data_IF_991609316390
#
_entry.id   IF_991609316390
#
_cell.length_a   1.000
_cell.length_b   1.000
_cell.length_c   1.000
_cell.angle_alpha   90.00
_cell.angle_beta   90.00
_cell.angle_gamma   90.00
#
_symmetry.space_group_name_H-M   'P 1'
#
loop_
_entity.id
_entity.type
_entity.pdbx_description
1 polymer ?
#
# COMPACT_ATOMS: atom_id res chain seq x y z
N UNK A 1 22.89 9.83 -14.92
CA UNK A 1 21.76 8.72 -15.87
C UNK A 1 21.34 10.16 -16.15
N UNK A 2 20.40 10.21 -17.04
CA UNK A 2 19.14 11.10 -17.37
C UNK A 2 18.02 11.15 -16.52
N UNK A 3 17.79 12.32 -16.57
CA UNK A 3 16.72 12.82 -15.65
C UNK A 3 15.63 12.83 -16.52
N UNK A 4 15.21 11.89 -17.56
CA UNK A 4 14.37 11.98 -18.17
C UNK A 4 12.39 12.67 -17.71
N UNK A 5 12.25 13.47 -17.37
CA UNK A 5 11.22 13.93 -16.75
C UNK A 5 10.11 13.33 -17.28
N UNK A 6 9.69 12.87 -16.13
CA UNK A 6 8.27 11.36 -16.58
C UNK A 6 7.43 12.40 -16.07
N UNK A 7 6.65 12.46 -17.46
CA UNK A 7 5.29 12.65 -17.25
C UNK A 7 3.96 11.89 -16.78
N UNK A 8 3.20 12.41 -15.74
CA UNK A 8 2.35 11.45 -15.14
C UNK A 8 1.02 11.57 -16.15
N UNK A 9 0.49 10.13 -15.19
CA UNK A 9 -0.54 8.98 -16.50
C UNK A 9 -1.94 9.44 -15.88
N UNK A 10 -3.21 9.70 -16.01
CA UNK A 10 -4.14 9.14 -15.62
C UNK A 10 -4.53 7.79 -14.82
N UNK A 11 -4.43 7.64 -13.94
CA UNK A 11 -4.47 6.30 -12.87
C UNK A 11 -3.46 6.09 -12.67
N UNK A 12 -2.35 6.75 -12.46
CA UNK A 12 -1.14 6.75 -11.68
C UNK A 12 -1.11 6.93 -10.54
N UNK A 13 -1.02 6.17 -9.41
CA UNK A 13 -0.39 6.39 -8.02
C UNK A 13 0.46 6.83 -7.32
N UNK A 14 0.30 7.99 -6.92
CA UNK A 14 1.38 9.35 -6.29
C UNK A 14 1.19 9.25 -4.57
N UNK A 15 2.25 10.51 -3.93
CA UNK A 15 2.12 10.20 -2.76
C UNK A 15 2.19 12.04 -2.76
N UNK A 16 1.58 12.72 -1.91
CA UNK A 16 1.24 14.29 -1.86
C UNK A 16 2.42 14.63 -0.41
N UNK A 17 3.68 15.13 -0.82
CA UNK A 17 4.58 15.75 0.30
C UNK A 17 4.29 17.53 0.79
N UNK A 18 3.67 17.56 1.66
CA UNK A 18 3.81 19.44 1.57
C UNK A 18 4.82 19.72 2.29
N UNK A 19 5.06 20.60 1.53
CA UNK A 19 6.36 21.09 2.10
C UNK A 19 6.35 22.26 2.87
N UNK A 20 5.20 22.83 3.70
CA UNK A 20 5.13 23.91 4.88
C UNK A 20 5.35 22.68 5.92
N UNK A 21 4.43 21.47 6.03
CA UNK A 21 4.39 20.76 7.04
C UNK A 21 5.08 19.71 7.68
N UNK A 22 5.97 20.14 6.03
CA UNK A 22 7.01 18.52 6.23
C UNK A 22 7.00 17.19 6.46
N UNK A 23 5.61 16.67 5.74
CA UNK A 23 5.41 15.46 5.59
C UNK A 23 4.24 14.94 4.75
N UNK A 24 3.86 13.78 4.91
CA UNK A 24 2.81 13.36 3.54
C UNK A 24 1.11 13.62 3.85
N UNK A 25 0.36 13.72 2.62
CA UNK A 25 -0.95 13.64 3.06
C UNK A 25 -1.54 12.14 3.57
N UNK A 26 -1.73 12.02 4.22
CA UNK A 26 -2.35 10.62 5.15
C UNK A 26 -3.68 9.83 5.57
N UNK A 27 -3.90 9.50 5.80
CA UNK A 27 -5.78 8.76 6.29
C UNK A 27 -5.57 7.53 6.62
N UNK A 28 -5.61 6.83 7.76
CA UNK A 28 -5.63 5.79 8.48
C UNK A 28 -7.19 5.46 8.57
N UNK A 29 -7.79 4.38 7.57
CA UNK A 29 -9.51 4.02 7.97
C UNK A 29 -9.14 3.37 8.94
N UNK A 30 -9.52 3.83 10.41
CA UNK A 30 -9.65 3.11 11.52
C UNK A 30 -10.84 2.58 11.84
N UNK A 31 -12.05 3.36 11.23
CA UNK A 31 -13.29 3.07 11.21
C UNK A 31 -13.75 3.43 9.94
N UNK A 32 -15.03 3.11 9.47
CA UNK A 32 -16.47 3.56 8.97
C UNK A 32 -16.45 5.32 9.21
N UNK A 33 -16.10 5.72 10.18
CA UNK A 33 -16.56 7.43 10.26
C UNK A 33 -15.30 8.15 10.69
N UNK A 34 -13.86 7.49 10.75
CA UNK A 34 -12.90 8.24 11.07
C UNK A 34 -12.28 8.58 9.03
N UNK A 35 -12.75 9.48 8.28
CA UNK A 35 -12.62 9.83 7.54
C UNK A 35 -12.15 10.74 7.07
N UNK A 36 -10.99 11.57 8.49
CA UNK A 36 -9.90 12.77 8.22
C UNK A 36 -8.97 12.55 7.31
N UNK A 37 -8.41 13.64 6.45
CA UNK A 37 -7.38 13.27 6.06
C UNK A 37 -6.12 14.59 6.56
N UNK A 38 -4.85 14.34 7.27
CA UNK A 38 -4.22 14.76 7.79
C UNK A 38 -2.70 14.56 7.02
N UNK A 39 -1.76 15.81 7.41
CA UNK A 39 -0.30 15.21 6.79
C UNK A 39 0.59 14.38 8.45
N UNK A 40 1.26 13.33 7.82
CA UNK A 40 1.88 12.36 8.54
C UNK A 40 3.20 12.95 8.54
N UNK A 41 3.96 13.16 9.59
CA UNK A 41 5.20 13.95 10.14
C UNK A 41 6.48 12.83 9.39
N UNK A 42 6.86 13.15 8.16
CA UNK A 42 7.92 12.10 7.62
C UNK A 42 8.89 12.86 6.63
N UNK A 43 10.41 12.46 6.69
CA UNK A 43 11.11 12.79 5.36
C UNK A 43 10.47 12.53 4.21
N UNK A 44 10.95 13.60 3.36
CA UNK A 44 10.80 13.31 2.06
C UNK A 44 11.16 12.42 1.24
N UNK A 45 12.78 12.51 1.61
CA UNK A 45 13.40 10.90 0.69
C UNK A 45 13.27 9.67 1.13
N UNK A 46 12.90 9.66 2.73
CA UNK A 46 13.13 8.40 3.22
C UNK A 46 11.59 8.77 4.08
N UNK A 47 10.68 8.58 4.02
CA UNK A 47 9.32 7.96 4.32
C UNK A 47 9.47 7.01 5.32
N UNK A 48 8.86 7.18 6.48
CA UNK A 48 8.81 6.62 7.56
C UNK A 48 7.46 6.28 8.43
N UNK A 49 6.45 6.00 7.81
CA UNK A 49 5.34 5.97 8.14
C UNK A 49 4.45 4.39 7.95
N UNK A 50 3.65 3.79 8.71
CA UNK A 50 2.95 2.67 9.18
C UNK A 50 2.49 1.84 7.73
N UNK A 51 2.03 2.37 6.81
CA UNK A 51 1.37 2.06 5.64
C UNK A 51 1.35 3.19 4.75
N UNK A 52 2.27 2.47 3.25
CA UNK A 52 2.36 3.17 2.12
C UNK A 52 1.20 3.52 1.65
N UNK A 53 -0.11 2.31 1.61
CA UNK A 53 -1.50 2.61 0.69
C UNK A 53 -2.43 3.66 1.88
N UNK A 54 -1.91 3.95 2.80
CA UNK A 54 -2.95 4.99 3.48
C UNK A 54 -2.10 6.71 3.36
N UNK A 55 -0.79 6.63 2.28
CA UNK A 55 -0.14 7.67 1.85
C UNK A 55 -0.53 7.95 0.23
N UNK A 56 -0.75 6.94 -0.40
CA UNK A 56 -0.86 6.49 -1.61
C UNK A 56 -2.45 7.30 -2.25
N UNK A 57 -2.51 7.58 -3.04
CA UNK A 57 -3.94 8.38 -3.78
C UNK A 57 -3.40 8.10 -5.62
N UNK A 58 -4.64 7.87 -6.06
CA UNK A 58 -4.44 7.94 -7.50
C UNK A 58 -5.25 8.70 -8.24
N UNK A 59 -4.47 9.65 -8.69
CA UNK A 59 -4.81 10.88 -9.55
C UNK A 59 -5.68 10.10 -11.14
N UNK A 60 -6.77 11.52 -11.32
CA UNK A 60 -7.88 10.60 -12.10
C UNK A 60 -8.48 12.27 -13.19
N UNK A 61 -8.47 12.22 -14.20
CA UNK A 61 -9.29 13.38 -14.83
C UNK A 61 -10.81 12.98 -14.67
N UNK A 62 -11.43 13.85 -14.29
CA UNK A 62 -12.85 13.92 -14.63
C UNK A 62 -13.52 14.01 -15.65
N UNK A 63 -13.59 12.59 -16.17
CA UNK A 63 -14.61 12.49 -16.76
C UNK A 63 -15.58 12.71 -17.38
N UNK A 64 -16.16 13.73 -18.23
CA UNK A 64 -17.38 14.48 -18.62
C UNK A 64 -18.27 13.36 -18.37
N UNK A 65 -19.02 13.24 -18.07
CA UNK A 65 -20.67 12.21 -18.47
C UNK A 65 -20.94 12.10 -19.73
N UNK A 66 -20.13 11.58 -20.84
CA UNK A 66 -21.12 11.22 -22.01
C UNK A 66 -21.33 9.22 -21.79
N UNK A 67 -23.11 9.67 -21.22
CA UNK A 67 -23.84 8.27 -22.08
C UNK A 67 -23.21 6.96 -21.29
N UNK A 68 -23.76 6.52 -19.81
CA UNK A 68 -24.30 4.98 -19.82
C UNK A 68 -23.21 4.01 -20.31
N UNK A 69 -21.92 4.15 -19.71
CA UNK A 69 -21.00 3.24 -19.81
C UNK A 69 -21.33 1.92 -18.03
N UNK A 70 -22.12 0.73 -18.75
CA UNK A 70 -22.37 -0.47 -18.37
C UNK A 70 -21.26 -0.88 -17.32
N UNK A 71 -21.46 -2.20 -15.97
CA UNK A 71 -20.44 -2.77 -15.31
C UNK A 71 -19.80 -3.84 -15.88
N UNK A 72 -20.39 -3.65 -17.13
CA UNK A 72 -20.36 -4.91 -18.34
C UNK A 72 -19.35 -4.13 -19.71
N UNK A 73 -17.74 -4.15 -19.59
CA UNK A 73 -16.93 -3.69 -20.13
C UNK A 73 -15.76 -3.76 -19.62
N UNK A 74 -15.27 -5.19 -19.48
CA UNK A 74 -13.64 -5.23 -19.04
C UNK A 74 -13.38 -5.96 -20.27
N UNK A 75 -13.94 -5.79 -21.52
CA UNK A 75 -13.24 -6.39 -22.63
C UNK A 75 -12.93 -4.75 -23.54
N UNK A 76 -11.46 -4.40 -24.36
CA UNK A 76 -11.00 -3.80 -25.41
C UNK A 76 -11.15 -2.52 -24.90
N UNK A 77 -10.56 -2.01 -24.21
CA UNK A 77 -9.77 -0.58 -24.51
C UNK A 77 -7.90 -0.96 -24.48
N UNK A 78 -7.58 -2.04 -25.15
CA UNK A 78 -6.17 -2.36 -25.19
C UNK A 78 -5.06 -1.14 -25.86
N UNK A 79 -6.00 -0.07 -26.45
CA UNK A 79 -5.03 0.52 -27.37
C UNK A 79 -4.99 2.08 -27.61
N UNK A 80 -5.76 2.45 -26.04
CA UNK A 80 -5.78 4.02 -25.75
C UNK A 80 -4.73 4.08 -24.37
N UNK A 81 -4.20 5.41 -25.88
CA UNK A 81 -2.95 5.59 -25.19
C UNK A 81 -3.14 6.37 -23.93
N UNK A 82 -2.27 6.11 -22.76
CA UNK A 82 -2.73 6.38 -21.33
C UNK A 82 -2.72 8.37 -21.60
N UNK A 83 -3.38 9.01 -20.74
CA UNK A 83 -3.48 10.53 -21.00
C UNK A 83 -2.65 10.86 -19.92
N UNK A 84 -1.95 11.82 -20.53
CA UNK A 84 -1.16 12.78 -19.61
C UNK A 84 -1.84 13.68 -18.77
N UNK A 85 -1.79 14.05 -17.59
CA UNK A 85 -2.08 14.81 -16.62
C UNK A 85 -1.32 16.20 -17.35
N UNK A 86 -1.94 17.23 -17.29
CA UNK A 86 -1.19 18.39 -17.46
C UNK A 86 -1.77 19.49 -16.91
N UNK A 87 -1.31 20.68 -16.29
CA UNK A 87 -1.78 21.85 -15.56
C UNK A 87 -3.18 22.42 -15.66
N UNK A 88 -3.49 22.53 -14.60
CA UNK A 88 -5.04 22.94 -15.55
C UNK A 88 -6.09 22.05 -15.22
N UNK A 89 -5.41 20.92 -15.41
CA UNK A 89 -6.55 19.65 -15.18
C UNK A 89 -7.63 19.92 -14.07
N UNK A 90 -8.90 19.15 -14.62
CA UNK A 90 -9.59 18.79 -13.01
C UNK A 90 -9.69 17.55 -12.96
N UNK A 91 -8.73 17.19 -12.08
CA UNK A 91 -9.19 15.93 -11.53
C UNK A 91 -9.65 15.37 -10.06
N UNK A 92 -9.79 14.14 -10.11
CA UNK A 92 -9.92 13.39 -8.50
C UNK A 92 -8.96 12.61 -8.06
N UNK A 93 -9.25 13.02 -6.93
CA UNK A 93 -7.80 12.45 -6.06
C UNK A 93 -8.90 10.82 -5.08
N UNK A 94 -8.01 9.91 -5.74
CA UNK A 94 -8.57 8.77 -4.61
C UNK A 94 -7.61 8.04 -4.13
N UNK A 95 -8.06 7.59 -2.25
CA UNK A 95 -7.39 7.32 -1.74
C UNK A 95 -7.32 5.94 -2.09
N UNK A 96 -5.87 4.91 -2.05
CA UNK A 96 -5.61 3.78 -2.67
C UNK A 96 -5.96 2.56 -1.62
N UNK A 97 -5.77 2.97 -0.11
CA UNK A 97 -6.46 1.99 0.75
C UNK A 97 -8.02 1.80 0.96
N UNK A 98 -8.73 2.77 1.12
CA UNK A 98 -10.04 3.09 1.05
C UNK A 98 -11.11 3.00 -0.36
N UNK A 99 -10.72 3.37 -1.50
CA UNK A 99 -11.14 3.83 -3.01
C UNK A 99 -11.92 4.92 -2.50
N UNK A 100 -12.15 5.84 -1.58
CA UNK A 100 -13.24 6.66 -1.35
C UNK A 100 -11.73 8.23 -1.96
N UNK A 101 -12.90 9.24 -2.15
CA UNK A 101 -11.90 10.50 -2.57
C UNK A 101 -11.84 11.38 -1.50
N UNK A 102 -10.72 11.92 -2.12
CA UNK A 102 -10.28 13.59 -1.05
C UNK A 102 -11.31 14.31 -1.28
N UNK A 103 -12.12 14.74 -0.39
CA UNK A 103 -13.23 15.96 -0.28
C UNK A 103 -13.12 17.12 0.11
N UNK A 104 -13.71 18.33 0.24
CA UNK A 104 -13.04 19.60 1.42
C UNK A 104 -14.12 20.57 1.01
N UNK A 105 -14.54 21.13 2.08
CA UNK A 105 -15.35 22.24 2.23
C UNK A 105 -14.75 23.52 3.03
N UNK A 106 -15.49 24.48 3.26
CA UNK A 106 -14.79 25.58 4.20
C UNK A 106 -15.59 25.16 5.70
N UNK A 107 -14.85 25.62 6.43
CA UNK A 107 -14.87 25.61 7.60
C UNK A 107 -14.74 23.74 8.08
N UNK A 108 -14.53 22.57 7.45
CA UNK A 108 -13.97 21.36 7.50
C UNK A 108 -12.28 21.27 7.55
N UNK A 109 -11.80 20.14 8.28
CA UNK A 109 -10.83 19.74 7.41
C UNK A 109 -10.97 18.55 6.32
N UNK A 110 -10.44 17.97 5.64
CA UNK A 110 -10.96 17.34 4.39
C UNK A 110 -11.05 16.05 4.59
N UNK A 111 -11.89 15.35 4.01
CA UNK A 111 -11.90 13.98 4.57
C UNK A 111 -11.94 13.54 3.16
N UNK A 112 -11.92 11.86 3.31
CA UNK A 112 -12.41 10.54 2.65
C UNK A 112 -14.24 10.54 2.24
N UNK A 113 -14.35 10.63 1.34
CA UNK A 113 -15.86 10.84 0.67
C UNK A 113 -16.35 9.90 -0.39
N UNK A 114 -17.05 8.70 -0.23
CA UNK A 114 -18.16 7.90 -1.19
C UNK A 114 -18.74 8.48 -2.12
N UNK A 115 -18.58 8.24 -3.43
CA UNK A 115 -19.24 8.55 -4.39
C UNK A 115 -18.63 10.23 -4.86
N UNK A 116 -19.64 10.32 -6.11
CA UNK A 116 -19.21 11.62 -7.06
C UNK A 116 -19.86 13.09 -6.32
N UNK A 117 -19.16 14.12 -6.05
CA UNK A 117 -19.34 14.96 -5.31
C UNK A 117 -18.67 16.31 -5.69
N UNK A 118 -18.73 17.63 -6.57
CA UNK A 118 -18.26 18.51 -6.77
C UNK A 118 -17.33 18.91 -5.65
N UNK A 119 -17.33 18.53 -4.30
CA UNK A 119 -16.41 19.00 -3.45
C UNK A 119 -15.35 18.36 -3.39
N UNK A 120 -14.91 16.75 -4.35
CA UNK A 120 -13.89 15.66 -4.20
C UNK A 120 -13.54 16.31 -5.86
N UNK A 121 -13.33 17.69 -6.21
CA UNK A 121 -12.91 18.20 -7.55
C UNK A 121 -11.78 19.36 -7.37
N UNK A 122 -10.80 18.92 -7.64
CA UNK A 122 -9.36 19.86 -7.89
C UNK A 122 -8.97 20.34 -9.06
N UNK A 123 -8.36 21.24 -9.31
CA UNK A 123 -7.49 22.31 -10.20
C UNK A 123 -6.26 21.55 -9.67
N UNK A 124 -5.64 21.25 -10.57
CA UNK A 124 -3.98 21.16 -10.56
C UNK A 124 -3.42 23.02 -10.89
N UNK A 125 -2.47 23.52 -10.22
CA UNK A 125 -2.39 24.61 -10.23
C UNK A 125 -0.70 24.42 -9.91
N UNK A 126 -0.35 25.49 -11.26
CA UNK A 126 2.02 25.45 -10.49
C UNK A 126 2.10 26.51 -9.46
N UNK A 127 2.95 25.88 -8.25
CA UNK A 127 3.38 27.03 -7.68
C UNK A 127 4.52 27.81 -8.11
N UNK A 128 5.20 27.88 -8.77
CA UNK A 128 6.31 28.27 -10.19
C UNK A 128 5.73 28.96 -11.35
N UNK A 129 6.21 29.86 -12.00
CA UNK A 129 5.89 30.67 -13.25
C UNK A 129 6.81 29.71 -14.47
N UNK A 130 7.51 28.78 -13.92
CA UNK A 130 7.74 28.21 -15.36
C UNK A 130 7.14 27.24 -15.73
N UNK A 131 6.00 27.06 -15.25
CA UNK A 131 4.70 25.61 -15.76
C UNK A 131 3.69 26.50 -16.19
N UNK A 132 2.64 26.75 -17.13
CA UNK A 132 1.59 27.38 -17.83
C UNK A 132 0.30 26.61 -17.84
N UNK A 133 -0.74 26.78 -18.32
CA UNK A 133 -2.01 26.06 -18.52
C UNK A 133 -1.62 25.16 -19.87
N UNK A 134 -1.88 24.13 -19.62
CA UNK A 134 -1.98 23.15 -20.76
C UNK A 134 -0.07 22.06 -20.54
N UNK A 135 0.63 22.39 -19.72
CA UNK A 135 2.18 21.99 -19.57
C UNK A 135 1.92 20.55 -18.78
N UNK A 136 2.75 19.29 -19.72
CA UNK A 136 2.86 18.16 -19.04
C UNK A 136 2.86 18.78 -17.26
N UNK A 137 2.54 18.28 -16.67
CA UNK A 137 2.18 17.74 -15.09
C UNK A 137 3.37 16.60 -14.56
N UNK A 138 4.59 16.92 -13.90
CA UNK A 138 5.55 15.36 -14.26
C UNK A 138 5.89 15.16 -12.65
N UNK A 139 6.35 14.14 -12.05
CA UNK A 139 6.78 13.57 -11.27
C UNK A 139 7.98 14.34 -10.60
N UNK A 140 7.77 14.35 -8.81
CA UNK A 140 8.87 16.05 -8.19
C UNK A 140 8.25 16.97 -8.84
N UNK A 141 6.95 17.44 -9.49
CA UNK A 141 6.13 18.61 -9.43
C UNK A 141 5.89 19.50 -8.56
N UNK A 142 6.34 20.68 -8.30
CA UNK A 142 5.31 21.43 -6.99
C UNK A 142 4.06 21.49 -7.36
N UNK A 143 2.74 21.27 -7.17
CA UNK A 143 1.43 21.99 -7.52
C UNK A 143 0.95 22.45 -6.28
N UNK A 144 -0.30 23.48 -6.36
CA UNK A 144 -1.43 23.63 -5.26
C UNK A 144 -2.70 23.37 -5.85
N UNK A 145 -3.14 22.39 -4.50
CA UNK A 145 -5.07 22.42 -5.49
C UNK A 145 -5.81 23.19 -5.07
N UNK A 146 -6.17 23.86 -6.24
CA UNK A 146 -7.58 24.76 -6.00
C UNK A 146 -9.01 23.56 -6.12
N UNK A 147 -10.10 24.09 -5.36
CA UNK A 147 -11.08 23.89 -5.15
C UNK A 147 -11.97 24.53 -6.51
N UNK A 148 -12.59 23.40 -7.17
CA UNK A 148 -13.69 23.63 -8.40
C UNK A 148 -14.45 24.18 -7.85
N UNK A 149 -15.75 23.67 -6.90
CA UNK A 149 -16.61 24.35 -6.44
C UNK A 149 -16.48 25.21 -5.82
N UNK A 150 -15.39 25.62 -4.61
CA UNK A 150 -15.17 26.65 -3.83
C UNK A 150 -13.81 27.64 -4.97
N UNK A 151 -15.09 28.43 -5.90
CA UNK A 151 -13.56 29.26 -6.60
C UNK A 151 -12.23 29.80 -5.59
N UNK A 152 -11.41 30.03 -6.11
CA UNK A 152 -10.25 31.15 -5.13
C UNK A 152 -9.95 30.15 -4.10
N UNK A 153 -10.34 29.10 -3.37
CA UNK A 153 -10.42 28.58 -2.14
C UNK A 153 -9.40 26.94 -2.85
N UNK A 154 -7.73 26.72 -2.22
CA UNK A 154 -6.98 25.85 -2.35
C UNK A 154 -6.67 25.23 -1.34
N UNK A 155 -6.58 24.25 -1.32
CA UNK A 155 -5.87 23.39 0.02
C UNK A 155 -5.15 23.49 0.62
N UNK A 156 -5.01 24.16 1.78
CA UNK A 156 -3.95 24.44 2.94
C UNK A 156 -3.70 23.59 4.20
N UNK A 157 -2.35 23.31 4.39
CA UNK A 157 -2.20 22.56 5.13
C UNK A 157 -2.47 23.58 6.53
N UNK A 158 -2.75 22.92 7.70
CA UNK A 158 -2.54 24.16 8.81
C UNK A 158 -2.50 22.98 10.06
N UNK A 159 -1.58 23.47 10.59
CA UNK A 159 -1.20 22.87 12.10
C UNK A 159 -2.63 23.33 13.27
N UNK A 160 -3.20 22.30 13.68
CA UNK A 160 -3.97 21.72 14.97
C UNK A 160 -3.26 21.76 15.84
N UNK A 161 -2.83 22.62 16.89
CA UNK A 161 -2.43 22.48 17.89
C UNK A 161 -2.24 21.37 19.12
N UNK A 162 -4.56 21.45 19.34
CA UNK A 162 -4.82 20.07 19.72
C UNK A 162 -4.41 18.59 19.44
N UNK A 163 -4.30 18.98 18.39
CA UNK A 163 -4.00 17.25 18.21
C UNK A 163 -2.65 16.72 18.12
N UNK A 164 -1.77 18.01 17.55
CA UNK A 164 -0.23 18.17 17.46
C UNK A 164 -0.77 17.60 15.83
N UNK A 165 -1.05 17.57 15.12
CA UNK A 165 -1.25 16.89 13.49
C UNK A 165 -1.54 18.31 12.73
N UNK A 166 -1.33 18.14 11.40
CA UNK A 166 -1.55 19.25 10.48
C UNK A 166 -2.60 18.81 9.84
N UNK A 167 -3.90 19.34 9.89
CA UNK A 167 -4.76 19.26 8.77
C UNK A 167 -5.23 19.96 7.44
N UNK A 168 -5.77 19.29 6.62
CA UNK A 168 -5.89 19.95 5.55
C UNK A 168 -7.37 20.44 5.34
N UNK A 169 -7.01 21.88 4.99
CA UNK A 169 -8.31 22.82 4.76
C UNK A 169 -8.71 23.13 3.54
N UNK A 170 -9.54 23.97 3.49
CA UNK A 170 -9.82 25.04 2.33
C UNK A 170 -9.52 26.43 2.75
N UNK A 171 -8.68 27.39 2.08
CA UNK A 171 -8.39 28.68 2.49
C UNK A 171 -7.99 29.59 1.29
N UNK A 172 -7.99 30.69 1.02
CA UNK A 172 -7.23 31.62 0.12
C UNK A 172 -5.91 31.44 -0.28
N UNK A 173 -4.80 30.82 0.46
CA UNK A 173 -3.49 31.14 0.32
C UNK A 173 -3.17 29.51 -0.80
N UNK A 174 -3.93 28.78 -0.19
CA UNK A 174 -3.18 27.16 -0.11
C UNK A 174 -1.60 26.79 0.21
N UNK A 175 -1.60 26.04 0.00
CA UNK A 175 -0.20 24.97 0.20
C UNK A 175 0.59 24.18 -0.90
N UNK A 176 1.93 23.90 -0.99
CA UNK A 176 2.43 23.20 -2.12
C UNK A 176 2.94 21.98 -1.37
N UNK A 177 2.30 21.26 -2.65
CA UNK A 177 3.05 19.73 -2.52
C UNK A 177 3.45 19.32 -3.74
N UNK A 178 4.42 18.60 -3.02
CA UNK A 178 5.20 17.99 -4.33
C UNK A 178 4.83 16.56 -4.42
N UNK A 179 4.43 16.36 -5.63
CA UNK A 179 4.19 14.52 -5.90
C UNK A 179 5.48 14.25 -6.28
N UNK A 180 5.62 12.86 -5.12
CA UNK A 180 6.25 11.81 -5.53
C UNK A 180 5.65 10.26 -5.64
N UNK A 181 6.47 9.84 -7.10
CA UNK A 181 6.04 8.71 -7.10
C UNK A 181 5.98 7.70 -5.97
N UNK A 182 4.21 6.57 -6.27
CA UNK A 182 4.20 5.28 -6.15
C UNK A 182 4.49 4.60 -6.66
N UNK A 183 3.53 4.17 -7.88
CA UNK A 183 3.57 3.36 -8.79
C UNK A 183 3.24 3.96 -10.03
N UNK A 184 3.93 4.09 -11.22
CA UNK A 184 3.79 4.68 -12.42
C UNK A 184 3.51 4.20 -13.84
N UNK A 185 2.73 4.53 -14.31
CA UNK A 185 1.51 3.90 -15.32
C UNK A 185 1.30 2.49 -14.90
N UNK A 186 0.59 2.69 -14.30
CA UNK A 186 -0.10 1.40 -13.21
C UNK A 186 -1.44 1.11 -14.28
N UNK A 187 -2.05 2.03 -15.05
CA UNK A 187 -3.05 1.06 -16.08
C UNK A 187 -2.17 0.72 -16.92
N UNK A 188 -1.04 0.72 -17.19
CA UNK A 188 -0.27 0.42 -18.06
C UNK A 188 0.64 -1.20 -17.76
N UNK A 189 0.33 -1.25 -16.54
CA UNK A 189 1.35 -2.92 -15.95
C UNK A 189 0.27 -3.86 -16.02
N UNK A 190 0.77 -4.88 -16.46
CA UNK A 190 0.34 -6.32 -16.71
C UNK A 190 -0.40 -6.38 -15.03
N UNK A 191 -1.85 -6.44 -15.42
CA UNK A 191 -2.73 -6.88 -13.79
C UNK A 191 -2.72 -7.97 -13.34
N UNK A 192 -1.54 -9.11 -13.53
CA UNK A 192 -1.20 -10.20 -13.03
C UNK A 192 -0.18 -10.16 -12.15
N UNK A 193 0.84 -9.06 -12.53
CA UNK A 193 2.08 -8.90 -12.02
C UNK A 193 1.39 -8.13 -10.21
N UNK A 194 2.57 -8.58 -9.24
CA UNK A 194 2.44 -8.42 -7.82
C UNK A 194 2.88 -7.03 -7.97
N UNK A 195 2.88 -6.60 -7.11
CA UNK A 195 3.40 -5.01 -6.94
C UNK A 195 3.48 -4.59 -5.51
N UNK A 196 4.65 -4.31 -5.28
CA UNK A 196 4.93 -3.10 -4.18
C UNK A 196 3.29 -2.98 -3.63
N UNK A 197 2.74 -2.47 -1.99
CA UNK A 197 1.82 -2.53 -1.43
C UNK A 197 0.75 -3.21 -1.90
N UNK A 198 0.83 -4.10 -2.51
CA UNK A 198 -0.40 -4.88 -2.83
C UNK A 198 -0.98 -5.88 -1.72
N UNK A 199 -2.20 -5.75 -1.41
CA UNK A 199 -2.42 -6.76 -0.61
C UNK A 199 -2.44 -8.35 -1.38
N UNK A 200 -2.27 -9.13 -0.01
CA UNK A 200 -2.33 -10.51 -0.67
C UNK A 200 -2.79 -11.56 0.25
N UNK A 201 -2.94 -12.96 -0.11
CA UNK A 201 -3.04 -14.26 1.17
C UNK A 201 -2.57 -14.86 0.40
N UNK A 202 -1.75 -15.58 1.51
CA UNK A 202 -0.81 -16.88 1.29
C UNK A 202 -1.60 -18.01 1.41
N UNK A 203 -1.97 -19.15 0.54
CA UNK A 203 -2.71 -19.99 0.50
C UNK A 203 -1.95 -21.22 0.31
N UNK A 204 -1.79 -22.32 1.28
CA UNK A 204 -1.25 -23.98 0.98
C UNK A 204 -2.15 -24.72 0.06
N UNK A 205 -1.25 -25.34 -1.29
CA UNK A 205 -1.63 -26.34 -1.88
C UNK A 205 -1.90 -27.61 -1.24
N UNK A 206 -0.73 -27.69 -0.41
CA UNK A 206 -0.21 -29.38 0.26
C UNK A 206 -1.31 -29.46 1.60
N UNK A 207 -2.23 -28.47 2.20
CA UNK A 207 -2.37 -28.16 3.18
C UNK A 207 -3.80 -28.00 3.54
N UNK A 208 -4.45 -27.84 2.13
CA UNK A 208 -5.86 -26.79 1.95
C UNK A 208 -6.31 -25.88 2.85
N UNK A 209 -5.17 -24.93 3.15
CA UNK A 209 -5.21 -23.51 4.03
C UNK A 209 -4.76 -22.17 3.48
N UNK A 210 -5.16 -21.56 4.66
CA UNK A 210 -4.29 -20.02 4.69
C UNK A 210 -3.23 -19.55 5.75
N UNK A 211 -2.66 -18.50 5.23
CA UNK A 211 -1.63 -18.22 6.57
C UNK A 211 -2.51 -17.54 7.35
N UNK A 212 -2.58 -17.34 8.68
CA UNK A 212 -3.00 -16.21 9.67
C UNK A 212 -2.43 -15.95 10.89
N UNK A 213 -2.83 -14.73 11.31
CA UNK A 213 -2.04 -14.42 12.34
C UNK A 213 -3.10 -13.86 13.48
N UNK A 214 -3.35 -14.20 14.67
CA UNK A 214 -3.94 -13.37 15.27
C UNK A 214 -3.73 -12.20 15.98
N UNK A 215 -4.45 -11.13 15.52
CA UNK A 215 -3.90 -10.08 16.34
C UNK A 215 -4.29 -8.44 15.62
N UNK A 216 -4.67 -7.37 16.08
CA UNK A 216 -5.21 -6.26 15.56
C UNK A 216 -4.21 -4.83 16.03
N UNK A 217 -4.65 -3.91 14.73
CA UNK A 217 -3.95 -2.75 15.29
C UNK A 217 -3.96 -1.90 16.47
N UNK A 218 -5.43 -1.92 17.26
CA UNK A 218 -5.78 -1.42 18.03
C UNK A 218 -5.08 -2.35 19.43
N UNK A 219 -4.17 -3.18 19.43
CA UNK A 219 -3.89 -4.05 20.19
C UNK A 219 -2.40 -3.16 20.93
N UNK A 220 -1.81 -2.78 19.65
CA UNK A 220 -0.30 -1.74 20.41
C UNK A 220 -1.03 -0.29 20.97
N UNK A 221 -2.27 -0.02 20.91
CA UNK A 221 -2.97 1.02 21.41
C UNK A 221 -3.48 0.51 22.77
N UNK A 222 -3.81 -0.55 23.45
CA UNK A 222 -4.21 -1.17 24.41
C UNK A 222 -3.04 -0.90 25.33
N UNK A 223 -3.79 -0.68 26.46
CA UNK A 223 -3.15 -0.77 28.12
C UNK A 223 -2.10 -1.92 28.05
N UNK A 224 -0.97 -2.10 28.87
CA UNK A 224 0.29 -3.72 28.26
C UNK A 224 -0.38 -4.68 28.76
N UNK A 225 -1.99 -4.96 30.33
CA UNK A 225 -2.28 -5.93 31.07
C UNK A 225 -3.74 -6.50 29.44
N UNK A 226 -3.72 -5.53 28.56
CA UNK A 226 -5.12 -6.28 27.58
C UNK A 226 -4.11 -6.31 26.26
N UNK A 227 -2.87 -6.40 26.18
CA UNK A 227 -1.99 -6.86 25.10
C UNK A 227 -2.03 -8.61 24.89
N UNK A 228 -2.74 -8.18 24.03
CA UNK A 228 -2.39 -9.82 23.26
C UNK A 228 -1.02 -10.57 23.06
N UNK A 229 -0.25 -11.98 23.65
CA UNK A 229 0.81 -12.60 23.34
C UNK A 229 1.07 -13.22 22.84
N UNK A 230 0.11 -13.48 21.80
CA UNK A 230 -0.24 -14.59 20.77
C UNK A 230 0.52 -13.84 18.88
N UNK A 231 1.57 -13.67 19.11
CA UNK A 231 2.17 -13.24 17.70
C UNK A 231 2.67 -14.29 17.03
N UNK A 232 1.78 -15.86 17.43
CA UNK A 232 2.50 -16.86 16.42
C UNK A 232 1.76 -17.13 14.72
N UNK A 233 2.61 -16.88 14.02
CA UNK A 233 1.73 -17.18 12.30
C UNK A 233 1.43 -18.72 12.62
N UNK A 234 -0.11 -18.92 11.95
CA UNK A 234 -0.58 -20.44 11.98
C UNK A 234 -0.74 -20.13 10.44
N UNK A 235 -1.33 -21.68 10.44
CA UNK A 235 -2.14 -22.15 9.07
C UNK A 235 -3.39 -22.52 9.81
N UNK A 236 -4.84 -21.74 8.78
CA UNK A 236 -5.92 -22.28 9.13
C UNK A 236 -6.46 -22.92 7.45
N UNK A 237 -6.65 -23.82 8.22
CA UNK A 237 -7.28 -25.23 7.07
C UNK A 237 -8.76 -24.86 6.90
N UNK A 238 -8.99 -25.22 5.30
CA UNK A 238 -10.29 -25.14 5.07
C UNK A 238 -11.37 -26.39 5.07
N UNK A 239 -12.48 -25.74 5.64
CA UNK A 239 -13.24 -26.81 5.84
C UNK A 239 -13.71 -27.30 4.53
N UNK A 240 -14.04 -28.74 3.95
CA UNK A 240 -13.62 -29.35 2.97
C UNK A 240 -14.34 -28.50 1.99
N UNK A 241 -13.86 -28.77 0.24
CA UNK A 241 -13.90 -28.55 -1.11
C UNK A 241 -14.31 -26.66 -1.21
N UNK A 242 -13.63 -25.77 -0.34
CA UNK A 242 -13.48 -24.46 -0.33
C UNK A 242 -12.24 -23.77 -0.62
N UNK A 243 -11.69 -24.16 -1.95
CA UNK A 243 -10.40 -23.54 -2.39
C UNK A 243 -11.44 -22.21 -2.73
N UNK A 244 -12.62 -21.43 -3.16
CA UNK A 244 -13.04 -20.60 -3.76
C UNK A 244 -13.98 -19.33 -2.82
N UNK A 245 -14.09 -19.63 -1.56
CA UNK A 245 -14.47 -18.85 -0.27
C UNK A 245 -13.26 -17.98 0.07
N UNK A 246 -13.59 -17.02 0.08
CA UNK A 246 -12.34 -15.70 0.56
C UNK A 246 -12.73 -15.74 2.03
N UNK A 247 -11.80 -15.31 2.34
CA UNK A 247 -11.84 -15.25 4.22
C UNK A 247 -12.59 -14.29 4.43
N UNK A 248 -13.48 -14.14 5.48
CA UNK A 248 -14.34 -13.63 6.34
C UNK A 248 -13.80 -12.78 7.19
N UNK A 249 -12.04 -13.09 7.33
CA UNK A 249 -11.33 -12.32 8.51
C UNK A 249 -10.25 -11.74 8.20
N UNK A 250 -10.11 -10.79 8.40
CA UNK A 250 -8.74 -9.76 8.62
C UNK A 250 -7.65 -10.72 8.64
N UNK A 251 -8.17 -11.65 9.54
CA UNK A 251 -6.33 -12.48 10.05
C UNK A 251 -5.38 -12.87 9.24
N UNK A 252 -5.62 -13.23 7.60
CA UNK A 252 -4.96 -13.80 6.69
C UNK A 252 -4.75 -12.68 5.41
N UNK A 253 -5.07 -11.38 5.79
CA UNK A 253 -4.39 -10.47 5.10
C UNK A 253 -3.13 -9.93 5.34
N UNK A 254 -1.95 -10.03 4.34
CA UNK A 254 -0.95 -9.72 4.29
C UNK A 254 -0.62 -8.62 3.01
N UNK A 255 0.43 -7.41 3.62
CA UNK A 255 1.07 -6.58 2.42
C UNK A 255 2.26 -6.99 2.09
N UNK A 256 2.38 -6.88 0.78
CA UNK A 256 4.10 -6.64 0.23
C UNK A 256 4.82 -5.83 0.17
N UNK A 257 5.98 -5.59 0.73
CA UNK A 257 6.18 -4.65 0.74
C UNK A 257 8.20 -4.45 0.09
N UNK A 258 8.70 -4.00 -0.59
CA UNK A 258 9.92 -4.13 -1.18
C UNK A 258 11.38 -3.67 -0.19
N UNK A 259 12.20 -3.66 -0.25
CA UNK A 259 13.16 -3.77 0.85
C UNK A 259 13.83 -2.63 0.43
N UNK A 260 13.90 -1.71 -1.03
CA UNK A 260 14.91 -0.77 -1.68
C UNK A 260 13.67 0.09 -2.12
N UNK A 261 13.75 0.84 -1.77
CA UNK A 261 12.66 1.97 -2.16
C UNK A 261 11.30 1.47 -1.71
N UNK A 262 10.81 1.39 -0.41
CA UNK A 262 10.03 1.12 0.46
C UNK A 262 8.64 2.05 -0.16
N UNK A 263 9.07 2.94 -0.65
CA UNK A 263 7.37 3.87 -1.04
C UNK A 263 7.26 3.62 -2.73
N UNK A 264 7.77 2.46 -3.30
CA UNK A 264 7.48 2.85 -4.74
C UNK A 264 6.39 0.98 -4.50
N UNK A 265 5.30 1.21 -5.40
CA UNK A 265 4.51 0.52 -5.51
C UNK A 265 4.78 -0.45 -7.39
N UNK A 266 6.31 -0.70 -7.61
CA UNK A 266 6.97 -1.10 -9.03
C UNK A 266 6.42 -2.82 -8.70
N UNK A 267 6.64 -3.71 -9.70
CA UNK A 267 6.30 -5.14 -9.87
C UNK A 267 7.83 -5.78 -8.82
N UNK A 268 7.56 -6.52 -8.51
CA UNK A 268 8.37 -7.34 -7.42
C UNK A 268 8.98 -8.35 -8.17
N UNK A 269 10.31 -8.45 -8.68
CA UNK A 269 11.22 -9.45 -9.31
C UNK A 269 11.07 -10.80 -8.71
N UNK A 270 10.97 -11.99 -9.42
CA UNK A 270 11.96 -12.97 -8.57
C UNK A 270 12.85 -13.04 -7.92
N UNK A 271 13.27 -13.53 -6.74
CA UNK A 271 14.76 -13.11 -5.86
C UNK A 271 14.57 -11.84 -5.09
N UNK A 272 14.01 -10.78 -5.90
CA UNK A 272 14.08 -9.62 -4.54
C UNK A 272 13.77 -9.52 -3.52
N UNK A 273 13.89 -9.01 -2.48
CA UNK A 273 13.62 -9.28 -1.07
C UNK A 273 12.73 -8.37 -0.62
N UNK A 274 12.03 -8.85 -0.27
CA UNK A 274 10.59 -8.63 0.13
C UNK A 274 10.38 -8.62 1.65
N UNK A 275 9.51 -7.85 2.38
CA UNK A 275 8.68 -7.96 3.83
C UNK A 275 7.26 -8.63 3.72
N UNK A 276 6.83 -8.99 4.63
CA UNK A 276 4.98 -9.69 4.84
C UNK A 276 4.96 -8.36 5.80
N UNK A 277 4.13 -7.89 5.47
CA UNK A 277 3.20 -7.01 6.84
C UNK A 277 2.25 -7.62 7.05
N UNK A 278 1.75 -8.20 8.46
CA UNK A 278 0.20 -8.84 8.65
C UNK A 278 -0.87 -7.29 8.54
N UNK A 279 -1.48 -7.15 7.86
CA UNK A 279 -2.91 -5.91 7.58
C UNK A 279 -3.08 -5.58 8.80
N UNK A 280 -3.80 -6.58 9.69
CA UNK A 280 -4.36 -5.91 11.22
C UNK A 280 -3.53 -5.27 11.95
N UNK A 281 -2.44 -6.20 12.04
CA UNK A 281 -1.38 -5.91 13.23
C UNK A 281 -0.47 -4.88 12.37
N UNK A 282 -0.42 -4.44 11.81
CA UNK A 282 0.80 -3.77 11.07
C UNK A 282 2.10 -4.24 11.09
N UNK A 283 2.54 -5.52 11.63
CA UNK A 283 3.54 -6.33 12.16
C UNK A 283 4.34 -6.74 10.92
N UNK A 284 5.37 -7.24 10.88
CA UNK A 284 5.60 -7.93 10.14
C UNK A 284 6.33 -9.63 10.77
N UNK A 285 5.61 -10.60 9.62
CA UNK A 285 6.40 -12.05 9.41
C UNK A 285 8.03 -12.04 9.84
N UNK A 286 8.41 -12.60 10.62
CA UNK A 286 9.86 -12.46 11.27
C UNK A 286 10.12 -13.77 11.40
N UNK A 287 10.96 -14.45 11.08
CA UNK A 287 11.60 -15.92 11.76
C UNK A 287 12.33 -15.71 12.84
N UNK A 288 12.24 -16.35 13.57
CA UNK A 288 12.94 -16.75 15.23
C UNK A 288 13.45 -17.88 15.27
N UNK A 289 14.30 -17.76 15.89
CA UNK A 289 15.38 -19.10 16.80
C UNK A 289 14.98 -18.54 17.98
N UNK A 290 14.18 -19.96 18.26
CA UNK A 290 14.37 -20.20 19.77
C UNK A 290 14.68 -21.44 20.10
N UNK A 291 15.20 -21.24 21.29
CA UNK A 291 16.24 -22.76 22.30
C UNK A 291 15.81 -24.12 21.53
N UNK A 292 14.46 -24.31 21.65
CA UNK A 292 13.83 -25.39 21.01
C UNK A 292 13.35 -25.77 19.71
N UNK A 293 13.32 -24.44 18.71
CA UNK A 293 12.82 -24.86 17.10
C UNK A 293 12.47 -23.14 16.68
N UNK A 294 13.09 -23.05 15.76
CA UNK A 294 12.56 -22.51 14.72
C UNK A 294 10.85 -21.86 14.97
N UNK A 295 10.56 -20.86 14.76
CA UNK A 295 9.05 -20.24 14.94
C UNK A 295 9.21 -19.09 14.21
N UNK A 296 7.72 -18.90 13.50
CA UNK A 296 7.06 -18.12 12.61
C UNK A 296 6.36 -17.06 13.61
N UNK A 297 6.90 -15.57 13.54
CA UNK A 297 5.98 -14.77 14.57
C UNK A 297 5.82 -13.36 13.84
N UNK A 298 5.07 -12.30 14.10
CA UNK A 298 4.86 -11.59 13.93
C UNK A 298 5.60 -10.55 14.63
N UNK A 299 6.07 -9.21 14.37
CA UNK A 299 6.70 -8.39 14.90
C UNK A 299 6.77 -7.21 14.37
N UNK A 300 7.07 -5.60 15.57
CA UNK A 300 7.20 -4.59 14.96
C UNK A 300 8.97 -4.23 14.99
N UNK A 301 9.02 -3.24 13.61
CA UNK A 301 10.34 -3.12 13.64
C UNK A 301 10.67 -2.36 14.99
N UNK A 302 11.68 -2.78 15.60
CA UNK A 302 12.00 -2.54 16.59
C UNK A 302 13.71 -2.29 16.66
N UNK A 303 14.22 -3.22 15.69
CA UNK A 303 15.71 -3.38 15.18
C UNK A 303 15.72 -3.69 14.05
N UNK A 304 16.72 -3.91 12.68
CA UNK A 304 16.47 -4.82 11.54
C UNK A 304 17.67 -5.80 11.72
N UNK A 305 17.30 -7.21 12.16
CA UNK A 305 18.23 -8.06 12.18
C UNK A 305 18.05 -9.41 11.08
N UNK A 306 17.12 -8.71 9.76
CA UNK A 306 17.18 -9.74 8.75
C UNK A 306 16.02 -10.83 8.77
N UNK A 307 15.62 -11.34 9.99
CA UNK A 307 14.61 -12.06 9.92
C UNK A 307 13.02 -11.96 9.30
N UNK A 308 13.04 -10.74 8.96
CA UNK A 308 12.13 -10.01 8.48
C UNK A 308 12.00 -10.20 6.97
N UNK A 309 12.74 -10.30 5.79
CA UNK A 309 13.58 -10.30 5.01
C UNK A 309 13.05 -11.65 4.43
N UNK A 310 12.23 -11.84 3.44
CA UNK A 310 12.07 -13.12 2.22
C UNK A 310 12.14 -12.96 1.27
N UNK A 311 12.27 -13.95 -0.20
CA UNK A 311 12.32 -13.69 -1.10
C UNK A 311 11.56 -15.06 -1.86
N UNK A 312 10.95 -14.16 -2.87
CA UNK A 312 10.15 -14.65 -3.92
C UNK A 312 10.56 -15.29 -4.59
N UNK A 313 11.04 -17.02 -4.85
CA UNK A 313 11.03 -18.05 -6.04
C UNK A 313 10.12 -18.56 -6.67
N UNK A 314 10.54 -18.64 -8.31
CA UNK A 314 9.45 -19.24 -8.80
C UNK A 314 9.54 -20.81 -8.27
N UNK A 315 9.15 -21.82 -8.38
CA UNK A 315 8.24 -23.37 -8.49
C UNK A 315 9.84 -24.37 -9.09
N UNK A 316 10.09 -23.65 -10.46
CA UNK A 316 10.74 -24.81 -11.24
C UNK A 316 11.92 -24.85 -11.01
N UNK A 317 12.65 -23.83 -9.87
CA UNK A 317 14.30 -24.28 -9.75
C UNK A 317 14.23 -25.52 -8.91
N UNK A 318 13.22 -26.25 -7.96
CA UNK A 318 13.37 -26.54 -7.03
C UNK A 318 13.73 -28.38 -7.92
N UNK A 319 13.52 -28.41 -9.16
CA UNK A 319 13.71 -29.60 -10.04
C UNK A 319 14.98 -30.44 -10.58
N UNK A 320 15.64 -29.58 -10.41
CA UNK A 320 17.73 -29.69 -10.60
C UNK A 320 18.31 -29.44 -10.12
N UNK A 321 18.21 -28.21 -9.19
CA UNK A 321 19.12 -27.82 -7.82
C UNK A 321 18.62 -28.33 -6.87
N UNK A 322 18.92 -28.90 -5.69
CA UNK A 322 18.53 -29.30 -4.17
C UNK A 322 17.28 -30.06 -3.93
N UNK A 323 17.71 -31.20 -4.30
CA UNK A 323 16.21 -32.44 -3.97
C UNK A 323 16.30 -32.35 -2.22
N UNK A 324 17.58 -32.32 -1.65
CA UNK A 324 18.21 -32.03 -0.43
C UNK A 324 17.35 -30.93 0.55
N UNK A 325 17.57 -29.84 0.05
CA UNK A 325 16.77 -28.59 0.49
C UNK A 325 15.12 -28.83 0.11
N UNK A 326 14.31 -29.18 -0.71
CA UNK A 326 13.21 -29.73 -1.06
C UNK A 326 12.87 -30.62 0.44
N UNK A 327 13.42 -31.62 0.15
CA UNK A 327 13.18 -32.58 1.17
C UNK A 327 13.46 -31.82 2.48
N UNK A 328 14.37 -30.92 2.84
CA UNK A 328 14.60 -30.07 3.92
C UNK A 328 13.13 -29.38 4.37
N UNK A 329 12.68 -29.11 3.49
CA UNK A 329 11.01 -27.96 3.96
C UNK A 329 10.18 -29.44 4.01
N UNK A 330 10.10 -30.05 3.45
CA UNK A 330 9.33 -31.50 3.28
C UNK A 330 9.21 -31.95 4.72
N UNK A 331 11.04 -31.94 5.34
CA UNK A 331 11.41 -32.73 6.40
C UNK A 331 10.66 -31.83 7.84
N UNK A 332 11.39 -30.50 7.12
CA UNK A 332 10.77 -29.60 8.61
C UNK A 332 9.04 -29.39 8.95
N UNK A 333 7.98 -29.65 8.13
CA UNK A 333 6.51 -29.78 7.88
C UNK A 333 6.48 -31.38 8.63
N UNK A 334 7.40 -31.94 8.51
CA UNK A 334 7.29 -33.69 9.11
C UNK A 334 7.69 -33.64 10.12
N UNK A 335 8.82 -32.83 10.44
CA UNK A 335 10.00 -33.25 11.62
C UNK A 335 9.36 -32.10 12.75
N UNK A 336 8.79 -30.17 12.55
CA UNK A 336 7.21 -30.22 13.52
C UNK A 336 6.51 -31.20 14.02
N UNK A 337 6.31 -32.65 13.42
CA UNK A 337 5.57 -33.59 13.49
C UNK A 337 6.06 -34.88 14.16
N UNK A 338 7.32 -34.83 14.34
CA UNK A 338 8.44 -35.75 14.98
C UNK A 338 9.18 -35.70 16.27
N UNK A 339 10.34 -35.03 16.24
CA UNK A 339 11.30 -35.25 17.40
C UNK A 339 11.86 -33.22 17.10
N UNK A 340 11.90 -33.15 18.26
CA UNK A 340 13.16 -33.11 19.63
C UNK A 340 14.43 -33.18 18.89
N UNK A 341 15.73 -32.30 19.22
CA UNK A 341 17.00 -32.28 19.35
C UNK A 341 17.99 -32.06 17.91
N UNK A 342 18.32 -30.82 18.16
CA UNK A 342 19.75 -30.63 17.81
C UNK A 342 19.95 -30.32 16.09
N UNK A 343 20.39 -28.92 16.20
CA UNK A 343 21.95 -27.87 14.94
C UNK A 343 21.88 -27.69 13.60
N UNK A 344 22.56 -26.89 13.32
CA UNK A 344 21.82 -25.74 12.54
C UNK A 344 23.49 -25.67 11.66
N UNK A 345 23.76 -24.65 10.43
CA UNK A 345 23.05 -24.04 9.81
C UNK A 345 22.71 -24.48 8.25
N UNK A 346 22.15 -23.31 7.11
CA UNK A 346 22.05 -22.16 7.22
C UNK A 346 20.96 -21.60 6.12
N UNK A 347 20.67 -20.49 5.51
CA UNK A 347 19.87 -20.11 4.34
C UNK A 347 18.90 -20.44 4.30
N UNK A 348 17.68 -20.07 4.17
CA UNK A 348 16.51 -20.86 3.67
C UNK A 348 15.59 -19.76 3.01
N UNK A 349 15.27 -20.64 1.65
CA UNK A 349 14.01 -19.20 0.77
C UNK A 349 12.62 -19.71 0.96
N UNK A 350 11.85 -18.60 1.01
CA UNK A 350 10.32 -18.94 0.82
C UNK A 350 9.63 -19.59 0.01
N UNK A 351 9.16 -20.83 -0.41
CA UNK A 351 7.97 -21.03 -1.62
C UNK A 351 6.87 -20.25 -0.69
N UNK A 352 6.43 -19.23 -2.05
CA UNK A 352 5.32 -18.79 -1.87
C UNK A 352 3.97 -18.72 -3.23
N UNK A 353 3.33 -20.10 -3.59
CA UNK A 353 1.89 -19.95 -3.33
C UNK A 353 1.30 -19.02 -4.25
N UNK A 354 0.37 -19.27 -4.80
CA UNK A 354 -0.29 -19.01 -5.79
C UNK A 354 -1.21 -17.49 -5.29
N UNK A 355 -0.84 -16.17 -6.14
CA UNK A 355 -1.93 -15.25 -5.36
C UNK A 355 -3.46 -15.50 -5.93
N UNK A 356 -3.70 -15.02 -4.98
CA UNK A 356 -5.52 -14.70 -5.50
C UNK A 356 -5.99 -12.65 -5.25
N UNK A 357 -5.51 -12.56 -5.97
CA UNK A 357 -5.85 -10.95 -6.00
C UNK A 357 -7.76 -10.91 -5.88
N UNK A 358 -7.90 -10.53 -4.39
CA UNK A 358 -9.10 -10.17 -4.33
C UNK A 358 -8.74 -8.26 -4.24
N UNK A 359 -10.06 -8.00 -4.69
CA UNK A 359 -10.58 -6.31 -4.85
C UNK A 359 -11.52 -6.68 -3.20
#
# INVERSE_FOLDING_TARGET
MDTTVSSMFDGDAVLFYCLEASGYVYSEPISSESNIVTVYPAKENLPDFPNINFAAFLISHRKLQSVSLQRHNLSHSQNAEPMTVVYGSIIKIQHQASGRYLAATPNNSAWLNEGDSEANLFRLVSSHQEKGWGDDLAINDNIILESIYYKGYKIQCINNPIEARDHLVLSGTGSVFSIKPHCYKCSTLNPQYILGGNVIMLSSLKIDGYVSVKGSFVNDKLPDQFKWSHNEVGLRRWRQKFFKALPVSGDTFFQLEKTIHIWTGNPFVFGEECRIKHLPTQQYISVKDTSDRLKIVVESMKKSNGAELFKILPTNIFYSVDREIGDLLQKNINSFIEKLNTEVPNTYFVSIFRFVSGF
#
